data_IF_364409047740
#
_entry.id   IF_364409047740
#
_cell.length_a   1.000
_cell.length_b   1.000
_cell.length_c   1.000
_cell.angle_alpha   90.00
_cell.angle_beta   90.00
_cell.angle_gamma   90.00
#
_symmetry.space_group_name_H-M   'P 1'
#
loop_
_entity.id
_entity.type
_entity.pdbx_description
1 polymer ?
#
# COMPACT_ATOMS: atom_id res chain seq x y z
N UNK A 1 -2.39 31.38 -9.13
CA UNK A 1 -1.77 30.66 -7.92
C UNK A 1 -1.88 29.20 -7.91
N UNK A 2 -1.18 28.48 -7.99
CA UNK A 2 -1.38 27.15 -7.77
C UNK A 2 -2.09 26.90 -6.81
N UNK A 3 -2.81 25.72 -7.36
CA UNK A 3 -4.23 25.21 -6.10
C UNK A 3 -3.74 24.24 -5.48
N UNK A 4 -4.04 23.48 -4.39
CA UNK A 4 -3.84 22.88 -3.44
C UNK A 4 -3.09 21.28 -3.97
N UNK A 5 -4.12 20.81 -5.22
CA UNK A 5 -3.74 19.55 -5.30
C UNK A 5 -2.44 19.53 -6.20
N UNK A 6 -2.47 20.65 -7.05
CA UNK A 6 -1.23 21.02 -7.82
C UNK A 6 0.09 21.10 -7.28
N UNK A 7 -0.03 22.05 -5.84
CA UNK A 7 1.18 21.94 -5.04
C UNK A 7 1.56 20.21 -3.92
N UNK A 8 0.35 19.49 -4.11
CA UNK A 8 0.52 18.03 -3.35
C UNK A 8 1.58 17.49 -4.74
N UNK A 9 0.71 17.59 -5.84
CA UNK A 9 1.65 16.50 -6.71
C UNK A 9 3.19 17.14 -7.09
N UNK A 10 3.04 18.38 -7.20
CA UNK A 10 4.37 19.05 -7.25
C UNK A 10 5.22 18.42 -6.23
N UNK A 11 4.95 18.39 -5.12
CA UNK A 11 5.91 18.12 -3.43
C UNK A 11 6.27 16.39 -4.09
N UNK A 12 5.63 15.74 -4.40
CA UNK A 12 5.41 14.62 -4.28
C UNK A 12 6.18 14.29 -5.65
N UNK A 13 6.20 14.88 -6.52
CA UNK A 13 7.47 14.45 -7.91
C UNK A 13 8.72 14.57 -7.07
N UNK A 14 9.09 16.24 -6.56
CA UNK A 14 10.24 16.80 -6.37
C UNK A 14 10.82 15.54 -4.76
N UNK A 15 10.05 15.24 -3.90
CA UNK A 15 10.39 14.02 -2.97
C UNK A 15 11.00 12.51 -4.08
N UNK A 16 10.21 12.11 -4.85
CA UNK A 16 10.64 11.42 -5.80
C UNK A 16 11.74 11.28 -6.68
N UNK A 17 12.15 12.61 -7.44
CA UNK A 17 13.05 12.45 -7.93
C UNK A 17 14.65 13.06 -7.08
N UNK A 18 14.05 13.70 -5.87
CA UNK A 18 15.13 13.70 -5.17
C UNK A 18 15.37 12.35 -4.23
N UNK A 19 14.34 11.24 -4.15
CA UNK A 19 14.65 10.00 -3.88
C UNK A 19 15.57 9.48 -5.47
N UNK A 20 15.38 9.38 -6.31
CA UNK A 20 16.18 9.04 -7.14
C UNK A 20 17.46 9.77 -7.22
N UNK A 21 17.62 11.15 -7.20
CA UNK A 21 18.85 11.41 -7.18
C UNK A 21 20.12 10.87 -6.03
N UNK A 22 19.21 10.72 -4.95
CA UNK A 22 20.30 10.29 -3.90
C UNK A 22 20.65 8.93 -4.28
N UNK A 23 19.41 7.86 -4.67
CA UNK A 23 19.61 6.67 -4.66
C UNK A 23 20.71 6.35 -6.05
N UNK A 24 21.05 7.14 -7.06
CA UNK A 24 21.65 7.21 -8.09
C UNK A 24 23.29 7.55 -7.66
N UNK A 25 23.42 8.69 -6.43
CA UNK A 25 24.64 9.25 -6.09
C UNK A 25 24.94 7.85 -5.13
N UNK A 26 24.65 6.64 -4.77
CA UNK A 26 24.63 5.98 -3.78
C UNK A 26 24.26 5.90 -2.48
N UNK A 27 23.95 6.46 -2.30
CA UNK A 27 22.67 6.59 -0.85
C UNK A 27 22.16 5.66 -0.68
N UNK A 28 23.15 4.68 0.71
CA UNK A 28 22.04 3.31 1.55
C UNK A 28 20.69 3.45 1.52
N UNK A 29 20.46 4.82 1.75
CA UNK A 29 19.17 4.98 2.16
C UNK A 29 18.40 4.70 0.78
N UNK A 30 18.33 4.98 0.05
CA UNK A 30 17.49 4.75 -1.50
C UNK A 30 18.50 3.80 -2.02
N UNK A 31 16.93 2.96 -2.72
CA UNK A 31 17.44 2.05 -3.66
C UNK A 31 16.07 2.25 -4.98
N UNK A 32 16.84 2.29 -6.09
CA UNK A 32 16.40 1.95 -7.13
C UNK A 32 15.80 0.56 -7.27
N UNK A 33 14.61 0.41 -7.93
CA UNK A 33 13.91 -1.09 -8.23
C UNK A 33 13.06 -0.64 -8.91
N UNK A 34 13.65 -0.81 -11.02
CA UNK A 34 13.23 0.08 -12.10
C UNK A 34 12.66 1.51 -11.86
N UNK A 35 11.35 1.80 -12.39
CA UNK A 35 11.33 3.32 -12.15
C UNK A 35 10.68 3.88 -10.91
N UNK A 36 10.39 2.45 -9.85
CA UNK A 36 9.89 2.91 -8.18
C UNK A 36 11.54 2.96 -7.76
N UNK A 37 11.41 3.95 -6.38
CA UNK A 37 12.76 4.12 -5.63
C UNK A 37 11.98 4.03 -3.85
N UNK A 38 12.56 2.87 -3.59
CA UNK A 38 12.98 2.64 -2.37
C UNK A 38 13.27 3.44 -1.41
N UNK A 39 12.73 3.72 -0.62
CA UNK A 39 12.92 5.02 0.75
C UNK A 39 12.92 4.20 2.15
N UNK A 40 14.41 3.70 2.44
CA UNK A 40 14.42 2.62 3.64
C UNK A 40 14.37 3.00 5.19
N UNK A 41 13.70 3.16 5.75
CA UNK A 41 13.91 3.08 6.89
C UNK A 41 14.32 1.96 8.37
N UNK A 42 15.61 1.65 8.77
CA UNK A 42 16.01 1.15 9.86
C UNK A 42 15.51 1.15 10.93
N UNK A 43 15.08 2.20 11.63
CA UNK A 43 14.39 2.62 12.88
C UNK A 43 12.63 2.20 12.61
N UNK A 44 12.30 2.23 11.69
CA UNK A 44 11.02 2.44 11.33
C UNK A 44 10.69 0.41 11.18
N UNK A 45 11.36 -0.23 10.64
CA UNK A 45 11.65 -1.66 10.74
C UNK A 45 11.77 -2.54 12.26
N UNK A 46 12.88 -1.75 13.12
CA UNK A 46 12.69 -2.23 14.33
C UNK A 46 11.28 -1.67 15.25
N UNK A 47 10.60 -0.25 14.88
CA UNK A 47 9.61 -0.37 15.54
C UNK A 47 8.48 -1.52 15.25
N UNK A 48 8.57 -1.61 13.81
CA UNK A 48 6.94 -3.10 13.70
C UNK A 48 7.91 -4.39 14.11
N UNK A 49 9.12 -4.45 14.35
CA UNK A 49 9.97 -5.82 14.58
C UNK A 49 9.03 -6.07 15.90
N UNK A 50 9.39 -5.01 17.05
CA UNK A 50 8.95 -4.45 18.49
C UNK A 50 7.13 -4.94 18.48
N UNK A 51 6.81 -4.14 17.96
CA UNK A 51 4.96 -4.24 17.76
C UNK A 51 4.84 -5.29 17.49
N UNK A 52 5.80 -6.47 16.67
CA UNK A 52 5.29 -7.88 16.04
C UNK A 52 5.71 -8.76 17.35
N UNK A 53 6.58 -8.21 18.24
CA UNK A 53 7.43 -9.61 18.90
C UNK A 53 6.28 -9.37 19.91
N UNK A 54 5.64 -8.30 20.46
CA UNK A 54 4.49 -7.68 21.18
C UNK A 54 2.96 -8.22 21.02
N UNK A 55 2.94 -8.80 20.24
CA UNK A 55 1.52 -9.03 19.88
C UNK A 55 1.33 -10.53 20.28
N UNK A 56 0.36 -10.72 20.44
CA UNK A 56 -0.08 -12.01 20.67
C UNK A 56 -0.44 -12.96 19.82
N UNK A 57 -0.14 -14.20 20.31
CA UNK A 57 -0.61 -15.24 18.84
C UNK A 57 -2.24 -15.05 18.52
N UNK A 58 -3.03 -15.04 19.51
CA UNK A 58 -4.52 -14.63 19.26
C UNK A 58 -4.70 -13.11 18.25
N UNK A 59 -3.98 -12.29 18.36
CA UNK A 59 -3.94 -11.19 17.58
C UNK A 59 -3.81 -11.66 15.97
N UNK A 60 -2.80 -12.51 15.74
CA UNK A 60 -2.14 -13.17 14.60
C UNK A 60 -3.60 -14.10 14.41
N UNK A 61 -3.74 -14.49 14.70
CA UNK A 61 -5.01 -15.58 14.57
C UNK A 61 -6.56 -14.96 13.68
N UNK A 62 -6.65 -13.70 14.49
CA UNK A 62 -7.77 -13.02 14.16
C UNK A 62 -7.15 -12.30 12.86
N UNK A 63 -5.98 -11.96 12.64
CA UNK A 63 -4.94 -11.35 11.24
C UNK A 63 -5.72 -12.37 10.33
N UNK A 64 -5.44 -13.59 10.55
CA UNK A 64 -5.78 -14.55 9.53
C UNK A 64 -6.62 -15.12 8.99
N UNK A 65 -7.73 -14.73 10.06
CA UNK A 65 -8.84 -14.87 9.71
C UNK A 65 -9.89 -13.74 9.23
N UNK A 66 -9.32 -12.52 9.41
CA UNK A 66 -10.17 -10.96 8.99
C UNK A 66 -9.40 -11.11 7.33
N UNK A 67 -8.01 -11.75 7.05
CA UNK A 67 -7.71 -12.02 5.73
C UNK A 67 -8.58 -13.30 4.86
N UNK A 68 -8.51 -14.39 5.47
CA UNK A 68 -9.59 -15.30 4.79
C UNK A 68 -10.76 -14.69 4.46
N UNK A 69 -11.24 -13.80 5.34
CA UNK A 69 -12.73 -13.13 5.03
C UNK A 69 -13.00 -12.02 4.36
N UNK A 70 -11.65 -11.56 4.12
CA UNK A 70 -11.62 -10.21 2.81
C UNK A 70 -11.35 -10.71 1.81
N UNK A 71 -10.59 -12.11 1.68
CA UNK A 71 -10.64 -12.27 0.35
C UNK A 71 -11.60 -13.41 -0.37
N UNK A 72 -11.85 -13.82 0.59
CA UNK A 72 -13.52 -14.76 0.16
C UNK A 72 -13.95 -14.12 -0.16
N UNK A 73 -14.58 -12.80 0.54
CA UNK A 73 -15.57 -12.17 -0.09
C UNK A 73 -15.71 -11.08 -1.32
N UNK A 74 -14.30 -10.60 -0.73
CA UNK A 74 -13.48 -9.67 -2.45
C UNK A 74 -13.28 -10.65 -3.17
N UNK A 75 -13.65 -11.60 -3.14
CA UNK A 75 -13.65 -12.62 -4.68
C UNK A 75 -15.01 -13.00 -5.22
N UNK A 76 -15.86 -13.42 -3.99
CA UNK A 76 -17.19 -13.57 -4.61
C UNK A 76 -17.73 -12.25 -5.00
N UNK A 77 -17.20 -11.19 -3.95
CA UNK A 77 -18.15 -9.91 -4.96
C UNK A 77 -17.64 -9.78 -6.45
N UNK A 78 -16.00 -9.73 -6.57
CA UNK A 78 -15.64 -10.06 -8.39
C UNK A 78 -16.42 -11.08 -9.11
N UNK A 79 -16.37 -12.22 -8.57
CA UNK A 79 -16.89 -13.46 -8.97
C UNK A 79 -18.92 -13.09 -9.98
N UNK A 80 -19.51 -12.41 -8.72
CA UNK A 80 -21.14 -11.98 -8.44
C UNK A 80 -20.79 -10.86 -9.45
N UNK A 81 -20.07 -9.75 -9.88
CA UNK A 81 -20.04 -8.64 -10.18
C UNK A 81 -19.65 -8.97 -12.15
N UNK A 82 -18.81 -10.06 -12.12
CA UNK A 82 -18.49 -10.55 -13.10
C UNK A 82 -19.25 -11.24 -14.29
N UNK A 83 -20.21 -12.47 -13.74
CA UNK A 83 -21.68 -12.87 -13.56
C UNK A 83 -22.44 -11.95 -14.14
N UNK A 84 -23.10 -11.07 -12.99
CA UNK A 84 -23.73 -10.18 -13.58
C UNK A 84 -23.38 -9.25 -14.40
N UNK A 85 -22.02 -8.91 -15.06
CA UNK A 85 -22.19 -8.04 -15.93
C UNK A 85 -21.72 -8.33 -17.37
N UNK A 86 -21.89 -10.00 -17.89
CA UNK A 86 -22.70 -10.34 -18.57
C UNK A 86 -23.84 -10.31 -19.51
N UNK A 87 -25.52 -10.23 -18.45
CA UNK A 87 -26.09 -10.16 -18.56
C UNK A 87 -26.85 -8.49 -18.66
N UNK A 88 -25.75 -7.47 -18.55
CA UNK A 88 -26.28 -6.35 -18.60
C UNK A 88 -26.25 -5.56 -19.98
N UNK A 89 -27.62 -5.05 -20.79
CA UNK A 89 -27.01 -4.61 -21.62
C UNK A 89 -26.41 -3.43 -22.06
N UNK A 90 -25.00 -3.04 -23.15
CA UNK A 90 -24.24 -2.02 -23.32
C UNK A 90 -24.53 -0.66 -22.81
N UNK A 91 -25.62 -0.47 -23.06
CA UNK A 91 -26.28 1.16 -22.08
C UNK A 91 -26.41 1.29 -20.66
N UNK A 92 -26.47 0.09 -20.25
CA UNK A 92 -26.47 0.61 -19.24
C UNK A 92 -25.05 -0.01 -18.36
N UNK A 93 -24.13 -0.13 -19.02
CA UNK A 93 -22.31 0.18 -18.87
C UNK A 93 -22.10 0.90 -17.42
N UNK A 94 -21.30 0.80 -16.38
CA UNK A 94 -21.07 1.59 -15.37
C UNK A 94 -19.65 2.42 -16.47
N UNK A 95 -19.41 3.74 -16.06
CA UNK A 95 -18.45 4.64 -17.13
C UNK A 95 -17.20 4.29 -16.48
N UNK A 96 -15.94 4.15 -17.39
CA UNK A 96 -14.93 3.24 -17.16
C UNK A 96 -14.09 3.84 -15.92
N UNK A 97 -14.57 5.05 -15.21
CA UNK A 97 -14.21 6.42 -14.44
C UNK A 97 -14.71 5.32 -13.03
N UNK A 98 -15.51 4.26 -13.13
CA UNK A 98 -16.53 4.26 -11.87
C UNK A 98 -15.72 2.47 -11.58
N UNK A 99 -15.14 1.63 -12.60
CA UNK A 99 -14.12 0.59 -12.59
C UNK A 99 -12.49 0.88 -12.41
N UNK A 100 -12.20 2.40 -12.30
CA UNK A 100 -11.14 2.26 -11.68
C UNK A 100 -10.92 2.28 -10.13
N UNK A 101 -10.22 1.43 -9.60
CA UNK A 101 -10.76 1.90 -7.74
C UNK A 101 -9.49 3.02 -7.20
N UNK A 102 -9.40 3.80 -8.07
CA UNK A 102 -8.00 4.59 -7.72
C UNK A 102 -8.83 5.80 -6.53
N UNK A 103 -8.63 6.53 -5.37
CA UNK A 103 -9.21 7.25 -4.81
C UNK A 103 -9.29 9.03 -5.48
N UNK A 104 -10.46 9.85 -5.99
CA UNK A 104 -10.15 10.74 -6.78
C UNK A 104 -10.28 10.69 -8.06
N UNK A 105 -10.07 9.51 -8.78
CA UNK A 105 -10.51 9.09 -10.14
C UNK A 105 -11.92 8.78 -9.40
N UNK A 106 -12.57 7.84 -8.76
CA UNK A 106 -13.51 6.50 -9.03
C UNK A 106 -14.58 8.14 -7.77
N UNK A 107 -15.41 8.48 -8.56
CA UNK A 107 -16.43 9.26 -7.87
C UNK A 107 -17.25 8.92 -5.99
N UNK A 108 -16.91 7.35 -6.29
CA UNK A 108 -17.44 6.56 -5.04
C UNK A 108 -16.62 6.77 -4.13
N UNK A 109 -15.22 7.01 -4.06
CA UNK A 109 -14.16 7.00 -3.32
C UNK A 109 -13.60 8.38 -3.26
N UNK A 110 -13.66 9.49 -2.28
CA UNK A 110 -13.30 10.44 -2.16
C UNK A 110 -11.90 10.52 -1.73
N UNK A 111 -10.96 11.82 -1.93
CA UNK A 111 -9.38 10.87 -2.06
C UNK A 111 -8.62 10.96 -0.69
N UNK A 112 -9.81 11.89 0.08
CA UNK A 112 -9.35 11.60 1.64
C UNK A 112 -9.37 10.55 2.29
N UNK A 113 -10.91 10.21 1.98
CA UNK A 113 -10.99 8.64 2.67
C UNK A 113 -10.40 7.76 1.39
N UNK A 114 -10.28 7.35 0.82
CA UNK A 114 -9.85 6.39 -0.18
C UNK A 114 -8.12 6.56 0.47
N UNK A 115 -7.63 7.59 0.74
CA UNK A 115 -5.96 7.89 0.95
C UNK A 115 -6.07 7.12 2.39
N UNK A 116 -6.84 7.76 3.52
CA UNK A 116 -6.79 6.88 4.82
C UNK A 116 -6.83 6.02 4.81
N UNK A 117 -8.04 5.13 4.05
CA UNK A 117 -8.10 3.47 3.98
C UNK A 117 -6.72 2.78 3.16
N UNK A 118 -5.96 3.74 2.40
CA UNK A 118 -4.86 2.91 2.18
C UNK A 118 -3.38 3.12 2.82
N UNK A 119 -3.58 4.26 3.63
CA UNK A 119 -2.51 4.45 4.25
C UNK A 119 -2.91 3.29 5.55
N UNK A 120 -3.96 2.92 6.47
CA UNK A 120 -4.45 1.84 7.09
C UNK A 120 -3.87 0.48 6.73
N UNK A 121 -4.66 0.25 5.24
CA UNK A 121 -4.88 -1.03 4.88
C UNK A 121 -3.02 -1.24 4.54
N UNK A 122 -2.42 -0.89 4.30
CA UNK A 122 -0.82 -0.48 3.73
C UNK A 122 -0.02 -0.82 4.75
N UNK A 123 -0.77 -0.29 6.19
CA UNK A 123 0.60 -0.28 7.58
C UNK A 123 0.13 -1.46 7.86
N UNK A 124 -1.17 -2.13 8.25
CA UNK A 124 -1.53 -3.07 8.52
C UNK A 124 -1.15 -4.48 8.23
N UNK A 125 -1.15 -4.17 6.40
CA UNK A 125 -0.39 -5.44 5.61
C UNK A 125 1.25 -5.51 6.05
N UNK A 126 2.11 -4.56 6.43
CA UNK A 126 3.31 -4.41 6.36
C UNK A 126 3.53 -5.02 7.57
N UNK A 127 2.58 -5.02 8.81
CA UNK A 127 3.07 -5.09 9.81
C UNK A 127 2.74 -7.01 9.96
N UNK A 128 2.06 -7.19 9.31
CA UNK A 128 1.36 -8.28 9.49
C UNK A 128 2.55 -9.26 9.09
N UNK A 129 3.28 -8.83 7.88
CA UNK A 129 4.96 -9.34 7.62
C UNK A 129 5.37 -9.34 8.39
N UNK A 130 5.73 -8.31 9.59
CA UNK A 130 6.89 -8.26 10.45
C UNK A 130 6.24 -9.08 11.92
N UNK A 131 5.09 -9.62 12.06
CA UNK A 131 3.91 -10.41 12.58
C UNK A 131 4.93 -11.88 12.09
N UNK A 132 4.55 -12.30 11.25
CA UNK A 132 5.29 -13.63 10.23
C UNK A 132 6.77 -14.01 10.63
N UNK A 133 7.54 -12.71 10.30
CA UNK A 133 9.02 -12.67 10.59
C UNK A 133 9.23 -13.09 12.20
N UNK A 134 8.43 -12.24 12.74
CA UNK A 134 9.08 -12.45 14.15
C UNK A 134 8.33 -13.71 15.04
N UNK A 135 7.88 -14.43 14.35
CA UNK A 135 7.03 -15.80 14.96
C UNK A 135 8.31 -16.69 14.61
N UNK A 136 8.94 -16.44 12.97
CA UNK A 136 9.73 -17.22 12.76
C UNK A 136 11.30 -16.79 13.52
N UNK A 137 11.95 -15.68 14.44
CA UNK A 137 12.34 -15.88 15.26
C UNK A 137 13.40 -14.79 14.07
N UNK A 138 12.72 -14.58 13.24
CA UNK A 138 13.33 -13.59 12.11
C UNK A 138 13.32 -11.42 12.48
N UNK A 139 14.25 -11.45 12.04
CA UNK A 139 14.44 -9.55 12.40
C UNK A 139 13.99 -8.91 11.19
N UNK A 140 13.36 -7.75 10.74
CA UNK A 140 13.42 -7.03 9.86
C UNK A 140 14.55 -6.24 9.15
N UNK A 141 14.68 -6.33 8.19
CA UNK A 141 16.05 -5.71 7.93
C UNK A 141 16.15 -4.54 7.80
N UNK A 142 15.12 -4.10 7.03
CA UNK A 142 14.84 -3.31 6.69
C UNK A 142 13.11 -2.69 6.49
N UNK A 143 12.80 -1.42 6.56
CA UNK A 143 10.80 -1.04 6.69
C UNK A 143 11.07 0.13 5.60
N UNK A 144 10.00 0.36 4.69
CA UNK A 144 9.93 1.81 3.78
C UNK A 144 8.66 1.75 3.13
N UNK A 145 8.83 3.09 2.21
CA UNK A 145 8.08 3.32 1.85
C UNK A 145 8.40 3.43 -0.10
N UNK A 146 7.55 2.93 -0.56
CA UNK A 146 7.62 2.40 -2.48
C UNK A 146 7.12 4.03 -2.77
N UNK A 147 8.15 4.57 -4.26
CA UNK A 147 7.64 5.55 -4.92
C UNK A 147 7.83 5.80 -5.64
N UNK A 148 6.69 5.94 -6.72
CA UNK A 148 6.97 6.10 -8.34
C UNK A 148 5.46 7.49 -8.89
N UNK A 149 6.57 8.53 -8.99
CA UNK A 149 6.49 9.78 -8.79
C UNK A 149 5.36 10.45 -7.19
N UNK A 150 4.66 9.30 -6.83
CA UNK A 150 3.65 9.33 -5.66
C UNK A 150 4.25 8.82 -4.69
N UNK A 151 3.75 8.36 -3.66
CA UNK A 151 3.39 7.51 -2.14
C UNK A 151 2.52 6.51 -2.86
N UNK A 152 3.27 4.65 -3.50
CA UNK A 152 2.53 4.39 -4.00
C UNK A 152 2.51 3.25 -3.17
N UNK A 153 3.07 2.74 -2.03
CA UNK A 153 2.90 1.54 -1.13
C UNK A 153 4.11 1.50 0.07
N UNK A 154 4.35 0.57 1.03
CA UNK A 154 4.96 0.46 1.65
C UNK A 154 6.13 -1.08 1.23
N UNK A 155 6.86 -1.26 2.36
CA UNK A 155 7.47 -2.61 2.18
C UNK A 155 8.35 -2.90 3.89
N UNK A 156 8.17 -4.24 4.08
CA UNK A 156 8.77 -4.49 5.15
C UNK A 156 10.28 -5.91 4.45
N UNK A 157 11.25 -5.48 4.29
CA UNK A 157 12.38 -6.19 4.06
C UNK A 157 13.14 -7.39 5.29
N UNK A 158 12.66 -8.91 4.47
CA UNK A 158 13.08 -9.70 5.22
C UNK A 158 14.70 -9.89 5.85
N UNK A 159 15.23 -10.56 6.57
CA UNK A 159 16.80 -10.75 6.92
C UNK A 159 17.81 -10.95 5.17
#
# INVERSE_FOLDING_TARGET
MLDLPTLALAACLAAYFYAAWRALTGDRRFALYGPAVLVRCSRCANAIGRLARASSLRIAWLGVAAWLAGMTSGMAMLVVSALGSVALPPEQAPSPALLIGLPGINPLIPLWYGLLGLIVAVATHEIAHGIVLAANGLAPKSAGLVLLGVPLGAFVEPP
#
